data_IF_981295830684
#
_entry.id   IF_981295830684
#
_cell.length_a   1.000
_cell.length_b   1.000
_cell.length_c   1.000
_cell.angle_alpha   90.00
_cell.angle_beta   90.00
_cell.angle_gamma   90.00
#
_symmetry.space_group_name_H-M   'P 1'
#
loop_
_entity.id
_entity.type
_entity.pdbx_description
1 polymer ?
#
# COMPACT_ATOMS: atom_id res chain seq x y z
N UNK A 1 30.94 7.72 10.57
CA UNK A 1 30.15 6.62 10.71
C UNK A 1 28.76 7.21 11.80
N UNK A 2 27.55 7.30 11.81
CA UNK A 2 26.62 7.46 13.12
C UNK A 2 26.48 5.27 13.57
N UNK A 3 26.84 5.31 14.92
CA UNK A 3 26.21 4.31 15.21
C UNK A 3 24.91 4.27 15.32
N UNK A 4 24.48 3.30 15.14
CA UNK A 4 22.82 2.71 14.72
C UNK A 4 22.70 2.82 15.80
N UNK A 5 21.99 3.40 17.51
CA UNK A 5 22.35 2.91 18.69
C UNK A 5 21.31 1.61 18.57
N UNK A 6 21.42 0.52 19.27
CA UNK A 6 20.95 -0.60 19.84
C UNK A 6 19.65 -0.46 20.35
N UNK A 7 18.84 -0.08 20.03
CA UNK A 7 17.48 0.20 20.75
C UNK A 7 16.79 -1.63 20.91
N UNK A 8 16.69 -1.88 22.09
CA UNK A 8 16.03 -3.07 22.49
C UNK A 8 15.08 -3.34 22.06
N UNK A 9 15.62 -3.84 20.44
CA UNK A 9 14.30 -4.36 19.73
C UNK A 9 13.62 -5.77 19.78
N UNK A 10 12.78 -5.71 20.34
CA UNK A 10 11.83 -6.97 21.28
C UNK A 10 11.86 -7.65 19.43
N UNK A 11 12.21 -8.64 19.84
CA UNK A 11 12.17 -9.52 18.28
C UNK A 11 10.34 -9.95 18.07
N UNK A 12 9.46 -9.26 17.62
CA UNK A 12 8.08 -9.48 16.96
C UNK A 12 8.17 -10.72 16.54
N UNK A 13 9.10 -11.44 15.55
CA UNK A 13 8.96 -12.33 14.92
C UNK A 13 10.18 -13.53 15.43
N UNK A 14 9.17 -15.04 15.20
CA UNK A 14 9.96 -16.18 15.71
C UNK A 14 11.71 -16.06 15.07
N UNK A 15 12.51 -16.63 15.43
CA UNK A 15 14.09 -17.32 15.25
C UNK A 15 13.59 -18.04 14.14
N UNK A 16 12.88 -18.58 13.76
CA UNK A 16 12.74 -19.62 12.70
C UNK A 16 12.18 -18.58 11.01
N UNK A 17 11.89 -17.42 11.24
CA UNK A 17 11.57 -16.36 10.38
C UNK A 17 12.89 -15.31 10.47
N UNK A 18 14.08 -15.59 9.87
CA UNK A 18 14.96 -14.97 10.45
C UNK A 18 15.22 -13.11 9.64
N UNK A 19 14.78 -13.54 8.56
CA UNK A 19 14.04 -12.46 7.76
C UNK A 19 12.98 -11.39 8.27
N UNK A 20 12.06 -11.78 8.80
CA UNK A 20 11.10 -11.20 9.09
C UNK A 20 11.49 -9.87 10.02
N UNK A 21 12.26 -9.84 11.12
CA UNK A 21 11.97 -8.87 11.59
C UNK A 21 13.20 -7.98 10.80
N UNK A 22 14.17 -7.81 10.13
CA UNK A 22 14.83 -6.86 9.39
C UNK A 22 13.61 -6.48 8.25
N UNK A 23 13.04 -7.05 7.64
CA UNK A 23 12.23 -6.57 6.45
C UNK A 23 10.76 -5.99 6.91
N UNK A 24 10.60 -6.59 8.33
CA UNK A 24 9.12 -5.49 8.76
C UNK A 24 9.86 -4.18 9.26
N UNK A 25 10.60 -4.03 10.03
CA UNK A 25 11.18 -3.27 10.71
C UNK A 25 11.57 -2.00 9.64
N UNK A 26 12.21 -2.36 8.29
CA UNK A 26 12.52 -1.68 7.13
C UNK A 26 11.57 -0.85 6.76
N UNK A 27 10.32 -2.12 6.60
CA UNK A 27 9.12 -1.45 5.23
C UNK A 27 7.99 -1.50 5.88
N UNK A 28 7.59 -1.96 6.96
CA UNK A 28 5.99 -1.40 7.24
C UNK A 28 5.96 -0.84 8.58
N UNK A 29 6.65 -1.02 9.48
CA UNK A 29 7.07 -0.21 10.99
C UNK A 29 7.70 1.29 10.94
N UNK A 30 6.39 2.49 10.50
CA UNK A 30 6.47 3.40 11.11
C UNK A 30 7.57 3.98 11.98
N UNK A 31 8.12 5.44 11.47
CA UNK A 31 9.09 6.35 12.92
C UNK A 31 8.14 6.75 13.73
N UNK A 32 7.68 6.90 15.50
CA UNK A 32 7.55 7.07 16.25
C UNK A 32 8.04 8.07 17.31
N UNK A 33 7.81 9.01 17.75
CA UNK A 33 8.81 9.90 18.93
C UNK A 33 9.27 9.17 19.62
N UNK A 34 8.94 7.80 19.97
CA UNK A 34 9.81 6.32 21.08
C UNK A 34 10.55 5.98 20.23
N UNK A 35 10.16 6.00 18.96
CA UNK A 35 11.57 4.84 17.79
C UNK A 35 10.57 4.42 16.57
N UNK A 36 10.43 3.39 16.58
CA UNK A 36 9.71 2.43 15.22
C UNK A 36 9.06 1.44 16.32
N UNK A 37 7.40 2.06 15.44
CA UNK A 37 6.26 0.41 15.80
C UNK A 37 6.44 -0.74 15.47
N UNK A 38 6.32 -1.24 17.12
CA UNK A 38 6.02 -2.42 16.70
C UNK A 38 5.13 -3.24 16.13
N UNK A 39 5.25 -4.99 15.82
CA UNK A 39 4.20 -5.46 15.42
C UNK A 39 2.49 -5.17 15.97
N UNK A 40 2.67 -4.89 17.61
CA UNK A 40 1.43 -4.53 17.94
C UNK A 40 0.83 -3.16 17.98
N UNK A 41 1.48 -2.26 17.78
CA UNK A 41 1.31 -0.91 17.69
C UNK A 41 1.02 -1.04 15.74
N UNK A 42 1.88 -1.44 15.08
CA UNK A 42 0.82 -1.63 13.03
C UNK A 42 -0.51 -2.41 13.24
N UNK A 43 -0.99 -3.34 14.43
CA UNK A 43 -1.76 -4.13 14.21
C UNK A 43 -2.65 -3.13 14.62
N UNK A 44 -2.44 -2.94 15.52
CA UNK A 44 -3.76 -1.79 16.36
C UNK A 44 -4.11 -0.70 15.19
N UNK A 45 -2.83 0.22 14.84
CA UNK A 45 -3.01 1.22 13.36
C UNK A 45 -4.06 0.59 12.42
N UNK A 46 -3.65 -0.23 11.77
CA UNK A 46 -4.38 -1.41 10.80
C UNK A 46 -5.75 -1.52 11.30
N UNK A 47 -5.94 -2.00 12.45
CA UNK A 47 -7.65 -2.34 12.53
C UNK A 47 -8.41 -0.96 12.93
N UNK A 48 -7.62 0.76 13.80
CA UNK A 48 -8.42 1.39 13.41
C UNK A 48 -8.73 1.56 12.32
N UNK A 49 -7.98 1.53 11.60
CA UNK A 49 -8.01 2.03 10.02
C UNK A 49 -9.29 1.31 9.02
N UNK A 50 -9.22 -0.11 9.30
CA UNK A 50 -10.49 -0.96 9.20
C UNK A 50 -11.77 -0.13 9.74
N UNK A 51 -12.15 -0.25 11.33
CA UNK A 51 -12.49 0.13 11.89
C UNK A 51 -13.88 1.59 11.09
N UNK A 52 -12.68 2.66 10.72
CA UNK A 52 -13.23 3.71 10.37
C UNK A 52 -13.67 3.36 9.11
N UNK A 53 -12.61 2.58 7.99
CA UNK A 53 -13.44 2.51 6.64
C UNK A 53 -14.93 1.36 6.27
N UNK A 54 -14.19 0.26 7.12
CA UNK A 54 -15.44 -0.40 6.93
C UNK A 54 -16.99 -0.37 8.24
N UNK A 55 -17.53 -1.45 7.78
CA UNK A 55 -18.65 -1.70 8.65
C UNK A 55 -18.77 -2.90 9.33
N UNK A 56 -17.55 -3.07 9.61
CA UNK A 56 -17.14 -4.17 10.50
C UNK A 56 -18.05 -3.84 11.51
N UNK A 57 -18.43 -5.68 12.26
CA UNK A 57 -19.37 -5.72 13.64
C UNK A 57 -18.40 -5.70 14.57
N UNK A 58 -18.07 -6.11 16.12
CA UNK A 58 -17.37 -6.13 16.54
C UNK A 58 -16.60 -7.46 16.81
N UNK A 59 -17.55 -8.46 16.44
CA UNK A 59 -17.15 -9.96 16.35
C UNK A 59 -16.02 -10.36 15.24
N UNK A 60 -16.20 -9.20 14.26
CA UNK A 60 -15.28 -9.70 13.34
C UNK A 60 -14.20 -8.69 13.09
N UNK A 61 -14.07 -7.10 14.29
CA UNK A 61 -12.70 -6.80 14.64
C UNK A 61 -12.14 -7.56 15.45
N UNK A 62 -12.65 -8.22 16.40
CA UNK A 62 -12.36 -9.15 17.76
C UNK A 62 -11.56 -10.17 16.89
N UNK A 63 -12.04 -11.02 15.93
CA UNK A 63 -10.96 -11.99 14.98
C UNK A 63 -10.19 -11.28 13.87
N UNK A 64 -10.22 -10.01 13.49
CA UNK A 64 -9.37 -9.86 12.83
C UNK A 64 -8.28 -9.39 13.84
N UNK A 65 -8.39 -9.10 15.26
CA UNK A 65 -7.89 -8.68 16.06
C UNK A 65 -6.82 -9.48 15.95
N UNK A 66 -7.70 -10.73 16.45
CA UNK A 66 -7.10 -11.97 16.59
C UNK A 66 -5.88 -12.77 15.75
N UNK A 67 -6.17 -12.56 14.55
CA UNK A 67 -5.71 -13.07 12.83
C UNK A 67 -4.28 -12.49 13.06
N UNK A 68 -4.65 -10.84 12.84
CA UNK A 68 -3.12 -10.09 13.11
C UNK A 68 -2.14 -10.27 14.18
N UNK A 69 -2.32 -10.70 15.43
CA UNK A 69 -1.88 -10.71 16.71
C UNK A 69 -0.92 -11.91 16.44
N UNK A 70 -1.72 -12.79 16.12
CA UNK A 70 -0.86 -14.22 15.99
C UNK A 70 -0.33 -14.29 14.09
N UNK A 71 -0.45 -13.46 13.63
CA UNK A 71 0.25 -13.35 12.41
C UNK A 71 -0.30 -14.28 11.22
N UNK A 72 -1.48 -14.92 11.45
CA UNK A 72 -2.30 -15.95 10.60
C UNK A 72 -3.11 -15.40 9.19
N UNK A 73 -3.86 -13.88 9.83
CA UNK A 73 -4.03 -13.18 8.54
C UNK A 73 -3.65 -12.14 8.24
N UNK A 74 -2.83 -11.43 7.32
CA UNK A 74 -2.15 -10.32 7.26
C UNK A 74 -2.74 -9.45 5.93
N UNK A 75 -3.44 -8.17 6.06
CA UNK A 75 -3.77 -7.29 4.91
C UNK A 75 -2.46 -7.01 4.04
N UNK A 76 -2.71 -6.75 2.77
CA UNK A 76 -1.58 -6.32 1.84
C UNK A 76 -0.67 -5.32 2.53
N UNK A 77 1.01 -5.42 2.39
CA UNK A 77 1.93 -4.74 2.85
C UNK A 77 1.63 -3.28 2.81
N UNK A 78 1.12 -3.02 1.52
CA UNK A 78 0.58 -1.38 1.65
C UNK A 78 -0.37 -1.04 2.81
N UNK A 79 -1.30 -2.27 2.93
CA UNK A 79 -2.10 -1.12 4.43
C UNK A 79 -1.18 -1.49 5.12
N UNK A 80 -0.29 -2.51 5.47
CA UNK A 80 0.33 -2.18 6.51
C UNK A 80 0.85 -1.68 6.60
N UNK A 81 1.47 -0.41 5.99
CA UNK A 81 2.36 0.83 6.06
C UNK A 81 1.31 1.95 6.07
N UNK A 82 0.28 1.94 5.36
CA UNK A 82 0.09 3.34 5.32
C UNK A 82 -1.35 3.22 5.95
N UNK A 83 -2.08 2.36 6.40
CA UNK A 83 -3.38 1.83 7.14
C UNK A 83 -3.60 2.63 8.31
N UNK A 84 -4.70 3.26 8.52
CA UNK A 84 -4.88 4.20 10.16
C UNK A 84 -3.71 5.14 9.91
N UNK A 85 -3.12 5.61 9.31
CA UNK A 85 -2.85 6.81 9.10
C UNK A 85 -3.63 7.87 8.38
N UNK A 86 -3.37 9.26 9.24
CA UNK A 86 -3.82 10.68 8.51
C UNK A 86 -3.63 10.52 7.36
N UNK A 87 -2.94 10.17 6.53
CA UNK A 87 -1.96 10.46 5.31
C UNK A 87 -3.57 9.66 4.38
N UNK A 88 -3.90 8.16 4.58
CA UNK A 88 -4.37 7.20 3.58
C UNK A 88 -6.03 8.20 4.22
N UNK A 89 -6.30 8.43 5.18
CA UNK A 89 -7.71 9.17 5.35
C UNK A 89 -8.14 10.05 4.44
N UNK A 90 -7.11 10.79 4.16
CA UNK A 90 -7.78 11.93 3.40
C UNK A 90 -8.64 11.91 1.80
N UNK A 91 -9.42 12.17 1.54
CA UNK A 91 -10.06 11.44 -0.04
C UNK A 91 -9.06 11.76 -0.76
N UNK A 92 -8.40 12.84 -0.87
CA UNK A 92 -7.15 12.90 -2.33
C UNK A 92 -5.94 11.55 -2.34
N UNK A 93 -5.93 11.04 -1.32
CA UNK A 93 -5.36 9.82 -1.56
C UNK A 93 -5.65 8.54 -1.31
N UNK A 94 -6.82 8.02 -1.05
CA UNK A 94 -7.52 6.78 -1.46
C UNK A 94 -6.53 6.01 -2.55
N UNK A 95 -6.71 7.09 -3.54
CA UNK A 95 -5.76 5.96 -4.74
C UNK A 95 -4.52 4.86 -4.30
N UNK A 96 -3.78 6.01 -3.20
CA UNK A 96 -2.68 5.02 -2.95
C UNK A 96 -2.55 3.52 -2.06
N UNK A 97 -3.74 3.41 -1.64
CA UNK A 97 -4.16 2.53 -1.04
C UNK A 97 -4.32 1.19 -1.77
N UNK A 98 -4.62 1.21 -3.34
CA UNK A 98 -4.80 0.31 -4.55
C UNK A 98 -3.71 -0.21 -4.64
N UNK A 99 -3.42 -1.37 -4.87
CA UNK A 99 -2.02 -2.15 -5.50
C UNK A 99 -2.11 -1.75 -6.97
N UNK A 100 -2.77 -2.61 -7.88
CA UNK A 100 -2.83 -2.48 -9.34
C UNK A 100 -4.29 -1.62 -9.79
N UNK A 101 -3.93 -1.65 -10.69
CA UNK A 101 -5.23 -0.70 -11.67
C UNK A 101 -4.81 -1.51 -13.09
N UNK A 102 -5.93 -1.60 -13.53
CA UNK A 102 -6.32 -2.52 -15.55
C UNK A 102 -6.76 -0.89 -15.93
N UNK A 103 -6.64 -0.46 -17.11
CA UNK A 103 -6.83 0.61 -17.88
C UNK A 103 -6.93 0.22 -19.33
N UNK A 104 -8.11 0.22 -20.13
CA UNK A 104 -8.38 -0.15 -21.46
C UNK A 104 -8.09 1.37 -21.99
N UNK A 105 -6.89 1.30 -23.01
CA UNK A 105 -6.53 2.06 -23.94
C UNK A 105 -7.39 2.53 -25.21
N UNK A 106 -8.54 3.01 -24.93
CA UNK A 106 -9.67 3.52 -26.00
C UNK A 106 -9.58 5.00 -26.43
N UNK A 107 -8.71 6.02 -25.48
CA UNK A 107 -8.74 7.17 -25.99
C UNK A 107 -7.43 7.93 -25.06
N UNK A 108 -6.66 8.83 -25.50
CA UNK A 108 -5.55 9.53 -25.05
C UNK A 108 -5.71 10.09 -23.87
N UNK A 109 -6.95 10.28 -23.21
CA UNK A 109 -7.13 10.08 -22.00
C UNK A 109 -6.79 9.27 -20.71
N UNK A 110 -6.95 7.71 -21.45
CA UNK A 110 -6.52 6.97 -20.41
C UNK A 110 -5.24 6.97 -20.15
N UNK A 111 -4.62 7.12 -20.80
CA UNK A 111 -2.73 7.54 -20.67
C UNK A 111 -2.73 8.44 -19.84
N UNK A 112 -3.41 9.57 -19.72
CA UNK A 112 -3.44 10.08 -18.22
C UNK A 112 -3.96 9.57 -17.24
N UNK A 113 -4.74 8.77 -17.31
CA UNK A 113 -5.56 8.84 -16.02
C UNK A 113 -4.25 7.33 -15.56
N UNK A 114 -3.47 6.39 -16.60
CA UNK A 114 -2.58 5.64 -15.85
C UNK A 114 -1.45 6.42 -15.28
N UNK A 115 -1.24 7.48 -15.76
CA UNK A 115 0.20 8.66 -15.33
C UNK A 115 -0.36 9.15 -14.25
N UNK A 116 -1.49 9.82 -13.61
CA UNK A 116 -2.12 10.06 -12.36
C UNK A 116 -2.22 8.44 -11.15
N UNK A 117 -2.53 7.45 -12.04
CA UNK A 117 -2.20 6.36 -10.78
C UNK A 117 -1.25 6.09 -10.52
N UNK A 118 -0.30 5.67 -11.62
CA UNK A 118 1.52 5.72 -11.16
C UNK A 118 2.10 6.70 -10.16
N UNK A 119 1.56 8.05 -10.26
CA UNK A 119 1.67 9.42 -9.65
C UNK A 119 1.71 8.89 -8.07
N UNK A 120 0.29 8.31 -7.69
CA UNK A 120 -0.53 8.31 -6.96
C UNK A 120 0.36 6.56 -5.99
N UNK A 121 0.99 6.10 -6.74
CA UNK A 121 1.58 4.79 -6.24
C UNK A 121 1.31 3.46 -6.58
N UNK A 122 -0.14 3.51 -7.76
CA UNK A 122 -0.47 2.51 -7.80
C UNK A 122 0.45 1.44 -8.72
N UNK A 123 0.20 0.37 -9.31
CA UNK A 123 1.01 -0.57 -10.01
C UNK A 123 0.06 -0.23 -11.65
N UNK A 124 0.69 0.36 -12.36
CA UNK A 124 -0.62 0.67 -13.48
C UNK A 124 -0.32 -0.59 -14.29
N UNK A 125 -1.44 -0.99 -15.21
CA UNK A 125 -1.46 -1.95 -16.28
C UNK A 125 -2.42 -1.40 -17.43
N UNK A 126 -2.23 -1.33 -18.72
CA UNK A 126 -2.65 -0.99 -19.78
C UNK A 126 -3.12 -2.04 -20.96
N UNK A 127 -4.50 -2.50 -21.16
CA UNK A 127 -4.69 -3.23 -21.71
C UNK A 127 -4.78 -2.86 -23.29
N UNK A 128 -3.83 -3.55 -23.98
CA UNK A 128 -3.22 -3.35 -25.12
C UNK A 128 -4.02 -4.64 -26.19
N UNK A 129 -4.82 -4.15 -26.74
CA UNK A 129 -5.86 -5.24 -27.80
C UNK A 129 -5.64 -4.53 -29.14
N UNK A 130 -5.86 -5.08 -30.37
CA UNK A 130 -6.37 -4.46 -31.32
C UNK A 130 -7.63 -3.62 -31.55
N UNK A 131 -8.74 -4.27 -31.24
CA UNK A 131 -9.94 -3.16 -30.92
C UNK A 131 -9.85 -2.67 -30.11
N UNK A 132 -9.35 -2.13 -28.96
CA UNK A 132 -9.01 -0.98 -28.23
C UNK A 132 -8.06 0.06 -29.03
N UNK A 133 -6.70 -0.43 -29.40
CA UNK A 133 -6.44 0.30 -30.24
C UNK A 133 -6.59 0.90 -31.46
N UNK A 134 -7.56 0.23 -32.46
CA UNK A 134 -8.30 0.73 -33.25
C UNK A 134 -9.42 2.06 -32.99
N UNK A 135 -9.54 1.77 -31.52
CA UNK A 135 -10.53 3.39 -31.27
C UNK A 135 -9.48 4.72 -31.40
N UNK A 136 -8.26 4.49 -31.19
CA UNK A 136 -7.18 5.53 -30.76
C UNK A 136 -7.45 6.22 -32.25
N UNK A 137 -7.86 8.04 -31.95
CA UNK A 137 -7.28 8.31 -32.91
C UNK A 137 -5.98 8.50 -33.61
N UNK A 138 -5.68 8.33 -35.05
CA UNK A 138 -4.76 8.01 -36.08
C UNK A 138 -3.47 9.30 -35.73
N UNK A 139 -2.49 9.31 -35.70
CA UNK A 139 -1.26 10.15 -35.23
C UNK A 139 -0.75 11.09 -36.41
N UNK A 140 -1.05 11.84 -37.10
CA UNK A 140 -0.93 12.49 -38.13
C UNK A 140 0.28 13.52 -38.21
N UNK A 141 0.42 13.80 -37.44
CA UNK A 141 1.54 15.09 -36.96
C UNK A 141 2.77 14.15 -37.03
N UNK A 142 4.26 14.96 -37.43
CA UNK A 142 5.24 13.95 -37.15
C UNK A 142 5.89 14.71 -35.87
N UNK A 143 6.41 13.42 -35.14
CA UNK A 143 6.38 13.65 -33.58
C UNK A 143 7.98 14.26 -33.69
N UNK A 144 8.59 15.13 -33.71
CA UNK A 144 10.04 15.91 -33.24
C UNK A 144 10.27 15.61 -31.76
N UNK A 145 11.52 14.55 -31.77
CA UNK A 145 12.42 14.72 -30.91
C UNK A 145 13.08 15.83 -30.39
N UNK A 146 13.06 16.77 -29.52
CA UNK A 146 14.04 17.55 -28.91
C UNK A 146 15.46 17.34 -28.06
#
# INVERSE_FOLDING_TARGET
MPTIGAGNHRADFPATAPAANPVFYRTYSRKTAQGRESWSEVSKRNLNGLRQLGHLNQKELDLLARMQAEKKALPSGRWLWIGGTSWIEKKQNFSGAYNCTSTNLVDWKAFGLMMDLAMMGCGTGAVIEPHLIDQLPIVINPIKVI
#
